data_IF_470555333690
#
_entry.id   IF_470555333690
#
_cell.length_a   1.000
_cell.length_b   1.000
_cell.length_c   1.000
_cell.angle_alpha   90.00
_cell.angle_beta   90.00
_cell.angle_gamma   90.00
#
_symmetry.space_group_name_H-M   'P 1'
#
loop_
_entity.id
_entity.type
_entity.pdbx_description
1 polymer ?
#
# COMPACT_ATOMS: atom_id res chain seq x y z
N UNK A 1 -16.98 -7.33 -14.63
CA UNK A 1 -15.77 -7.39 -13.66
C UNK A 1 -16.08 -7.10 -12.40
N UNK A 2 -15.54 -7.60 -11.37
CA UNK A 2 -15.68 -6.51 -10.01
C UNK A 2 -15.44 -5.41 -9.99
N UNK A 3 -15.64 -3.99 -9.67
CA UNK A 3 -15.22 -2.74 -9.68
C UNK A 3 -14.15 -2.97 -8.41
N UNK A 4 -12.99 -2.16 -8.95
CA UNK A 4 -11.86 -1.98 -8.60
C UNK A 4 -12.22 -0.23 -7.56
N UNK A 5 -11.97 -0.31 -6.26
CA UNK A 5 -12.20 1.14 -5.40
C UNK A 5 -11.18 1.37 -5.24
N UNK A 6 -11.38 2.91 -5.58
CA UNK A 6 -10.67 3.96 -5.19
C UNK A 6 -10.42 4.41 -4.08
N UNK A 7 -9.10 4.45 -3.51
CA UNK A 7 -8.61 4.92 -1.72
C UNK A 7 -7.79 6.18 -2.27
N UNK A 8 -7.29 6.85 -1.08
CA UNK A 8 -6.45 7.77 -1.29
C UNK A 8 -5.64 7.59 0.02
N UNK A 9 -3.97 8.00 0.61
CA UNK A 9 -3.46 8.34 1.56
C UNK A 9 -3.83 9.11 2.40
N UNK A 10 -3.81 8.91 3.77
CA UNK A 10 -3.97 10.41 4.86
C UNK A 10 -2.90 10.98 4.90
N UNK A 11 -1.32 10.82 5.31
CA UNK A 11 -0.53 11.78 5.19
C UNK A 11 0.18 12.49 4.10
N UNK A 12 -0.46 12.10 3.07
CA UNK A 12 -0.28 12.74 1.47
C UNK A 12 -0.92 14.53 1.69
N UNK A 13 -1.85 14.24 3.03
CA UNK A 13 -2.73 15.76 2.78
C UNK A 13 -3.14 16.36 4.42
N UNK A 14 -2.84 15.51 5.30
CA UNK A 14 -2.99 15.54 6.95
C UNK A 14 -1.58 15.80 7.37
N UNK A 15 -1.35 16.47 8.17
CA UNK A 15 -1.89 18.03 8.59
C UNK A 15 -1.56 19.39 7.44
N UNK A 16 -0.61 19.09 6.37
CA UNK A 16 -0.23 20.06 6.30
C UNK A 16 -0.93 20.66 4.75
N UNK A 17 -1.69 19.91 4.35
CA UNK A 17 -2.52 20.72 2.94
C UNK A 17 -4.41 20.85 3.64
N UNK A 18 -4.50 19.90 4.56
CA UNK A 18 -5.83 19.77 4.76
C UNK A 18 -6.02 19.51 6.27
N UNK A 19 -7.25 19.89 7.09
CA UNK A 19 -7.60 19.44 8.33
C UNK A 19 -8.26 17.81 8.29
N UNK A 20 -8.27 17.18 9.47
CA UNK A 20 -8.84 15.45 9.06
C UNK A 20 -10.54 15.56 8.82
N UNK A 21 -11.67 16.70 9.01
CA UNK A 21 -12.64 16.46 8.95
C UNK A 21 -13.11 17.31 7.72
N UNK A 22 -11.87 18.21 6.57
CA UNK A 22 -11.37 18.98 5.36
C UNK A 22 -11.43 17.72 4.78
N UNK A 23 -10.26 17.06 4.79
CA UNK A 23 -9.60 15.67 4.01
C UNK A 23 -11.05 15.09 4.17
N UNK A 24 -11.65 14.33 4.76
CA UNK A 24 -12.71 13.26 5.19
C UNK A 24 -13.86 13.39 4.13
N UNK A 25 -14.11 14.71 4.27
CA UNK A 25 -15.56 15.43 3.61
C UNK A 25 -14.78 15.46 2.12
N UNK A 26 -14.05 15.89 1.63
CA UNK A 26 -13.34 15.93 0.07
C UNK A 26 -13.44 15.32 -0.31
N UNK A 27 -12.65 13.98 0.19
CA UNK A 27 -12.26 12.55 -0.08
C UNK A 27 -13.82 11.62 -0.45
N UNK A 28 -14.68 12.14 0.29
CA UNK A 28 -16.12 11.23 0.20
C UNK A 28 -16.91 12.16 -0.91
N UNK A 29 -17.12 13.66 -0.77
CA UNK A 29 -17.35 14.15 -1.95
C UNK A 29 -16.97 13.95 -3.35
N UNK A 30 -16.05 13.82 -3.64
CA UNK A 30 -15.22 13.07 -4.57
C UNK A 30 -15.30 11.99 -5.07
N UNK A 31 -15.96 11.25 -4.49
CA UNK A 31 -16.36 9.37 -4.76
C UNK A 31 -15.26 8.53 -4.04
N UNK A 32 -13.82 8.53 -3.35
CA UNK A 32 -13.43 7.95 -2.92
C UNK A 32 -14.76 6.48 -2.49
N UNK A 33 -13.93 5.55 -2.12
CA UNK A 33 -14.65 4.45 -1.17
C UNK A 33 -13.85 4.35 -0.08
N UNK A 34 -12.69 4.39 0.28
CA UNK A 34 -11.96 4.33 1.34
C UNK A 34 -10.58 5.48 1.49
N UNK A 35 -9.76 5.48 2.33
CA UNK A 35 -8.81 5.83 2.73
C UNK A 35 -7.62 4.43 3.30
N UNK A 36 -6.46 5.82 3.00
CA UNK A 36 -5.12 4.56 3.64
C UNK A 36 -4.44 5.21 4.20
N UNK A 37 -3.79 4.41 5.35
CA UNK A 37 -2.60 4.86 6.69
C UNK A 37 -3.74 6.37 6.88
N UNK A 38 -4.84 5.85 7.64
CA UNK A 38 -5.52 6.41 8.39
C UNK A 38 -4.88 6.01 10.05
N UNK A 39 -4.69 7.58 11.14
CA UNK A 39 -4.24 7.07 12.27
C UNK A 39 -5.46 6.32 12.95
N UNK A 40 -5.43 5.96 14.16
CA UNK A 40 -6.49 5.29 14.96
C UNK A 40 -7.61 6.10 15.48
N UNK A 41 -7.44 7.24 15.92
CA UNK A 41 -7.73 8.36 16.37
C UNK A 41 -9.12 8.95 15.21
N UNK A 42 -9.13 8.69 14.19
CA UNK A 42 -9.47 9.10 13.42
C UNK A 42 -10.64 8.67 12.52
N UNK A 43 -10.26 7.00 12.95
CA UNK A 43 -10.85 5.83 12.47
C UNK A 43 -12.32 6.04 12.31
N UNK A 44 -13.10 6.27 13.40
CA UNK A 44 -14.24 6.66 13.98
C UNK A 44 -14.91 7.80 12.90
N UNK A 45 -14.33 8.83 12.88
CA UNK A 45 -14.31 10.13 11.82
C UNK A 45 -14.59 9.99 10.44
N UNK A 46 -13.66 8.73 9.69
CA UNK A 46 -13.86 8.30 8.57
C UNK A 46 -15.27 7.67 8.21
N UNK A 47 -15.07 6.48 9.05
CA UNK A 47 -16.78 5.29 9.08
C UNK A 47 -17.68 6.27 9.36
N UNK A 48 -17.80 6.99 10.00
CA UNK A 48 -18.97 8.03 10.26
C UNK A 48 -19.30 9.10 8.96
N UNK A 49 -18.66 9.26 7.95
CA UNK A 49 -19.04 10.12 6.77
C UNK A 49 -19.21 8.93 5.54
N UNK A 50 -19.46 7.27 6.16
CA UNK A 50 -19.37 6.25 4.99
C UNK A 50 -18.38 5.65 4.35
N UNK A 51 -17.02 6.22 4.62
CA UNK A 51 -16.04 5.87 4.25
C UNK A 51 -15.39 4.42 4.95
N UNK A 52 -14.47 3.44 4.45
CA UNK A 52 -13.95 2.81 4.47
C UNK A 52 -12.82 3.00 4.85
N UNK A 53 -11.56 2.16 5.40
CA UNK A 53 -10.66 2.07 6.42
C UNK A 53 -9.53 0.96 4.75
N UNK A 54 -8.68 1.57 4.42
CA UNK A 54 -8.28 -0.05 2.76
C UNK A 54 -6.91 -0.49 3.78
N UNK A 55 -6.31 -0.21 4.15
CA UNK A 55 -5.02 0.09 4.38
C UNK A 55 -4.34 0.80 5.32
N UNK A 56 -3.96 0.21 7.13
CA UNK A 56 -2.99 1.12 7.78
C UNK A 56 -1.71 0.19 8.13
N UNK A 57 -0.54 0.80 8.39
CA UNK A 57 0.34 0.43 9.45
C UNK A 57 0.17 -0.73 10.04
N UNK A 58 1.22 -2.25 9.68
CA UNK A 58 0.69 -3.17 10.83
C UNK A 58 1.92 -3.01 11.65
N UNK A 59 2.90 -2.65 11.49
CA UNK A 59 4.15 -2.26 12.33
C UNK A 59 4.33 -0.74 12.33
N UNK A 60 5.03 0.16 13.44
CA UNK A 60 5.44 1.38 13.43
C UNK A 60 6.94 1.76 12.40
N UNK A 61 8.00 0.43 11.89
CA UNK A 61 8.93 1.58 12.03
C UNK A 61 9.53 0.46 10.53
N UNK A 62 9.96 1.56 9.63
CA UNK A 62 9.79 1.35 7.98
C UNK A 62 11.17 0.81 8.24
N UNK A 63 12.43 1.23 8.45
CA UNK A 63 13.45 0.71 8.69
C UNK A 63 13.96 0.12 9.53
N UNK A 64 13.69 -0.42 10.72
CA UNK A 64 13.94 -1.42 11.31
C UNK A 64 12.64 -2.79 11.41
N UNK A 65 12.99 -3.39 10.36
CA UNK A 65 11.44 -3.83 9.79
C UNK A 65 12.11 -5.96 9.76
N UNK A 66 11.01 -6.43 8.96
CA UNK A 66 10.93 -7.98 9.23
C UNK A 66 12.29 -8.28 8.95
N UNK A 67 13.22 -8.56 8.40
CA UNK A 67 14.34 -8.66 8.05
C UNK A 67 15.37 -8.85 9.06
N UNK A 68 14.80 -8.23 10.41
CA UNK A 68 15.62 -9.19 11.15
C UNK A 68 14.60 -9.58 12.53
N UNK A 69 15.65 -10.59 12.90
CA UNK A 69 15.01 -11.84 13.42
C UNK A 69 14.72 -11.24 15.25
N UNK A 70 15.50 -10.38 15.79
CA UNK A 70 15.39 -9.93 16.97
C UNK A 70 13.98 -8.69 17.09
N UNK A 71 13.58 -8.42 16.45
CA UNK A 71 12.54 -7.77 16.02
C UNK A 71 10.97 -8.33 15.89
N UNK A 72 11.16 -9.74 15.73
CA UNK A 72 9.85 -10.26 15.43
C UNK A 72 9.07 -10.22 16.45
N UNK A 73 9.66 -10.43 17.50
CA UNK A 73 9.03 -10.30 19.02
C UNK A 73 7.25 -8.95 19.06
N UNK A 74 8.29 -7.95 18.53
CA UNK A 74 8.02 -6.97 18.64
C UNK A 74 6.86 -6.31 17.76
N UNK A 75 7.45 -7.04 16.23
CA UNK A 75 6.31 -6.66 15.01
C UNK A 75 5.15 -7.39 15.64
N UNK A 76 5.37 -9.08 15.87
CA UNK A 76 4.41 -9.48 16.17
C UNK A 76 3.17 -8.60 17.55
N UNK A 77 3.66 -8.24 18.18
CA UNK A 77 2.91 -7.63 19.17
C UNK A 77 2.52 -6.40 18.73
N UNK A 78 2.74 -5.38 17.62
CA UNK A 78 2.04 -4.53 17.29
C UNK A 78 1.27 -5.00 16.33
N UNK A 79 1.47 -6.34 15.22
CA UNK A 79 0.56 -6.56 14.52
C UNK A 79 -0.66 -7.24 14.99
N UNK A 80 -0.62 -7.70 16.14
CA UNK A 80 -1.45 -8.04 16.89
C UNK A 80 -2.66 -7.32 17.85
N UNK A 81 -1.85 -6.03 18.06
CA UNK A 81 -2.68 -4.98 18.56
C UNK A 81 -3.42 -4.41 17.17
N UNK A 82 -2.78 -4.13 16.26
CA UNK A 82 -3.31 -3.41 15.18
C UNK A 82 -4.48 -4.43 14.27
N UNK A 83 -4.70 -6.02 14.57
CA UNK A 83 -5.09 -6.99 14.20
C UNK A 83 -6.86 -7.05 14.25
N UNK A 84 -6.98 -6.30 16.43
CA UNK A 84 -7.92 -6.04 16.55
C UNK A 84 -8.98 -4.68 15.95
N UNK A 85 -8.20 -3.84 15.80
CA UNK A 85 -9.07 -2.53 15.13
C UNK A 85 -9.21 -3.05 13.86
N UNK A 86 -8.12 -3.83 13.29
CA UNK A 86 -8.57 -4.31 11.57
C UNK A 86 -9.76 -4.96 11.61
N UNK A 87 -10.17 -5.93 12.58
CA UNK A 87 -11.59 -6.68 12.50
C UNK A 87 -12.28 -5.55 12.89
N UNK A 88 -12.22 -5.19 13.77
CA UNK A 88 -13.68 -4.25 14.55
C UNK A 88 -14.06 -3.36 13.74
N UNK A 89 -12.88 -2.23 12.30
CA UNK A 89 -13.62 -1.54 11.46
C UNK A 89 -13.37 -2.14 9.81
N UNK A 90 -13.11 -3.59 9.72
CA UNK A 90 -13.00 -4.32 8.35
C UNK A 90 -12.17 -3.78 7.76
N UNK A 91 -11.11 -3.64 8.19
CA UNK A 91 -9.41 -3.20 7.46
C UNK A 91 -9.06 -4.58 7.05
N UNK A 92 -9.00 -4.26 5.59
CA UNK A 92 -8.94 -5.49 4.63
C UNK A 92 -7.04 -5.96 4.70
N UNK A 93 -6.41 -4.89 5.39
CA UNK A 93 -4.74 -4.96 5.27
C UNK A 93 -4.20 -4.09 5.90
N UNK A 94 -2.90 -5.01 6.55
CA UNK A 94 -1.86 -4.08 7.26
C UNK A 94 -0.69 -4.43 6.65
N UNK A 95 -0.18 -3.03 6.62
CA UNK A 95 1.31 -2.43 5.47
C UNK A 95 2.69 -3.25 6.47
N UNK A 96 3.52 -4.18 5.77
CA UNK A 96 4.66 -4.56 6.62
C UNK A 96 5.98 -3.98 5.75
N UNK A 97 6.76 -3.81 6.10
CA UNK A 97 8.07 -3.16 6.19
C UNK A 97 8.96 -4.12 6.33
N UNK A 98 10.14 -4.47 5.41
CA UNK A 98 11.14 -5.65 5.36
C UNK A 98 12.19 -4.97 6.14
N UNK A 99 12.47 -3.57 6.11
CA UNK A 99 13.69 -2.79 7.02
C UNK A 99 14.40 -2.86 6.17
N UNK A 100 15.87 -1.67 6.50
CA UNK A 100 16.86 -1.51 6.01
C UNK A 100 17.81 -2.64 6.04
N UNK A 101 18.35 -2.68 4.94
CA UNK A 101 19.36 -3.96 4.81
C UNK A 101 20.52 -4.43 6.06
N UNK A 102 21.18 -2.96 6.18
CA UNK A 102 22.26 -2.89 6.87
C UNK A 102 23.38 -4.24 6.82
N UNK A 103 23.42 -4.16 5.24
CA UNK A 103 24.61 -5.07 5.21
C UNK A 103 24.02 -6.56 4.43
N UNK A 104 23.07 -7.05 5.05
CA UNK A 104 22.34 -8.29 4.86
C UNK A 104 22.17 -8.73 3.31
N UNK A 105 22.23 -9.77 3.29
CA UNK A 105 22.26 -9.89 1.41
C UNK A 105 20.61 -10.55 1.27
N UNK A 106 20.31 -10.14 -0.11
CA UNK A 106 18.94 -10.65 -0.77
C UNK A 106 18.41 -11.99 -0.21
N UNK A 107 19.27 -13.22 -0.62
CA UNK A 107 18.77 -14.44 -0.10
C UNK A 107 18.51 -14.68 1.32
N UNK A 108 19.32 -14.41 2.89
CA UNK A 108 19.22 -14.28 3.78
C UNK A 108 17.99 -13.32 4.57
N UNK A 109 17.90 -11.86 3.63
CA UNK A 109 16.58 -10.98 3.94
C UNK A 109 15.43 -11.90 3.45
N UNK A 110 15.43 -12.32 2.29
CA UNK A 110 14.08 -13.17 1.64
C UNK A 110 14.07 -14.03 3.14
N UNK A 111 14.96 -15.48 3.62
CA UNK A 111 14.77 -16.11 4.45
C UNK A 111 14.27 -15.34 5.95
N UNK A 112 14.91 -14.14 6.13
CA UNK A 112 14.64 -13.38 7.50
C UNK A 112 13.07 -13.15 7.55
N UNK A 113 12.94 -12.45 6.55
CA UNK A 113 11.73 -11.40 6.29
C UNK A 113 10.27 -12.65 5.81
N UNK A 114 10.52 -13.62 5.53
CA UNK A 114 9.52 -15.23 5.37
C UNK A 114 9.46 -15.73 6.49
N UNK A 115 10.34 -15.78 7.22
CA UNK A 115 9.94 -16.62 9.02
C UNK A 115 9.72 -15.72 9.78
N UNK A 116 9.27 -14.33 9.83
CA UNK A 116 8.52 -13.64 10.41
C UNK A 116 7.46 -13.30 10.27
N UNK A 117 6.91 -13.59 8.55
CA UNK A 117 5.56 -13.30 8.52
C UNK A 117 4.81 -14.49 8.13
N UNK A 118 5.74 -16.23 8.42
CA UNK A 118 4.76 -17.28 9.02
C UNK A 118 4.46 -17.33 9.78
N UNK A 119 4.72 -16.96 11.29
CA UNK A 119 4.67 -16.89 12.14
C UNK A 119 3.37 -16.21 12.64
N UNK A 120 3.20 -15.05 11.57
CA UNK A 120 2.03 -14.26 11.79
C UNK A 120 0.83 -15.16 10.77
N UNK A 121 1.25 -15.40 9.71
CA UNK A 121 0.38 -16.29 8.56
C UNK A 121 -0.98 -16.84 8.97
N UNK A 122 -1.36 -17.72 10.47
CA UNK A 122 -2.18 -18.05 10.58
C UNK A 122 -2.75 -17.61 11.85
N UNK A 123 -2.41 -16.15 12.13
CA UNK A 123 -3.28 -15.41 12.96
C UNK A 123 -3.90 -14.74 11.77
N UNK A 124 -3.58 -13.88 10.71
CA UNK A 124 -4.39 -13.14 10.04
C UNK A 124 -5.05 -14.05 9.18
N UNK A 125 -4.88 -15.13 8.78
CA UNK A 125 -5.78 -16.06 7.63
C UNK A 125 -7.45 -16.39 8.60
N UNK A 126 -6.94 -16.42 10.30
CA UNK A 126 -8.42 -16.96 11.00
C UNK A 126 -9.24 -15.53 10.71
N UNK A 127 -8.22 -14.29 11.03
CA UNK A 127 -9.08 -13.56 10.99
C UNK A 127 -9.34 -12.72 9.15
N UNK A 128 -9.29 -13.46 8.37
CA UNK A 128 -9.67 -12.50 7.29
C UNK A 128 -9.04 -11.67 7.20
N UNK A 129 -7.86 -11.34 7.66
CA UNK A 129 -7.00 -9.85 7.40
C UNK A 129 -5.83 -10.42 6.36
N UNK A 130 -5.39 -9.44 5.85
CA UNK A 130 -4.20 -9.65 4.60
C UNK A 130 -2.81 -8.78 4.97
N UNK A 131 -1.43 -9.71 5.81
CA UNK A 131 -0.23 -8.75 5.44
C UNK A 131 -0.10 -8.79 3.80
N UNK A 132 0.62 -7.17 3.58
CA UNK A 132 1.08 -6.49 2.66
C UNK A 132 2.12 -6.21 2.77
N UNK A 133 3.48 -6.93 2.24
CA UNK A 133 4.93 -6.38 2.07
C UNK A 133 4.79 -5.33 0.86
N UNK A 134 5.35 -4.00 1.55
CA UNK A 134 5.23 -2.71 0.66
C UNK A 134 6.67 -3.19 0.13
N UNK A 135 6.58 -2.48 -1.30
CA UNK A 135 7.66 -2.68 -2.13
C UNK A 135 8.34 -1.03 -2.26
N UNK A 136 9.18 -0.75 -1.84
CA UNK A 136 9.46 0.88 -1.83
C UNK A 136 10.90 0.78 -2.66
N UNK A 137 11.39 2.27 -3.08
CA UNK A 137 12.33 2.59 -3.89
C UNK A 137 13.59 2.41 -2.81
N UNK A 138 14.73 2.02 -2.95
CA UNK A 138 16.21 2.62 -2.04
C UNK A 138 16.79 3.25 -3.07
N UNK A 139 17.12 3.79 -4.41
CA UNK A 139 17.81 4.66 -5.34
C UNK A 139 16.90 6.54 -4.41
N UNK A 140 16.41 6.57 -4.13
CA UNK A 140 15.75 7.83 -3.78
C UNK A 140 15.41 8.09 -2.34
N UNK A 141 14.23 7.72 -2.16
CA UNK A 141 13.21 8.06 -1.23
C UNK A 141 13.93 6.81 0.30
N UNK A 142 14.29 5.90 0.51
CA UNK A 142 14.24 5.09 1.32
C UNK A 142 15.77 4.28 1.31
N UNK A 143 16.48 4.74 1.26
CA UNK A 143 18.49 3.94 0.86
C UNK A 143 18.61 3.24 1.79
N UNK A 144 18.70 1.95 1.29
CA UNK A 144 19.36 0.86 2.22
C UNK A 144 18.08 -0.28 2.03
N UNK A 145 16.51 0.26 1.60
CA UNK A 145 15.49 -0.13 2.10
C UNK A 145 15.71 -2.12 1.67
N UNK A 146 15.29 -2.99 1.84
CA UNK A 146 15.19 -3.98 1.04
C UNK A 146 14.53 -4.91 0.16
N UNK A 147 12.82 -4.63 0.71
CA UNK A 147 12.13 -5.16 -0.23
C UNK A 147 12.36 -4.15 -1.65
N UNK A 148 12.88 -3.93 -2.01
CA UNK A 148 12.76 -2.88 -3.15
C UNK A 148 12.49 -3.32 -4.93
N UNK A 149 12.60 -4.78 -4.74
CA UNK A 149 12.58 -5.17 -6.06
C UNK A 149 10.81 -6.46 -5.82
N UNK A 150 10.39 -6.36 -7.23
CA UNK A 150 9.06 -7.44 -6.84
C UNK A 150 9.24 -8.57 -7.07
N UNK A 151 10.09 -9.32 -7.76
CA UNK A 151 11.03 -10.60 -7.82
C UNK A 151 11.14 -11.19 -6.14
N UNK A 152 11.90 -10.19 -5.49
CA UNK A 152 12.35 -10.13 -4.22
C UNK A 152 10.82 -10.52 -3.33
N UNK A 153 10.24 -9.57 -3.71
CA UNK A 153 9.29 -9.97 -2.64
C UNK A 153 8.15 -10.77 -3.57
N UNK A 154 7.78 -11.51 -4.04
CA UNK A 154 7.42 -12.79 -4.53
C UNK A 154 8.01 -13.99 -3.98
N UNK A 155 9.72 -13.74 -3.70
CA UNK A 155 9.81 -14.72 -3.42
C UNK A 155 9.73 -14.73 -1.95
N UNK A 156 9.39 -13.90 -1.51
CA UNK A 156 9.34 -13.52 0.37
C UNK A 156 7.64 -14.63 0.14
N UNK A 157 6.97 -14.05 -0.57
CA UNK A 157 5.41 -14.52 -0.94
C UNK A 157 5.40 -16.01 -0.58
N UNK A 158 6.30 -16.57 -2.12
CA UNK A 158 6.36 -17.80 -2.57
C UNK A 158 6.91 -18.79 -1.22
N UNK A 159 7.60 -18.15 -0.22
CA UNK A 159 7.96 -18.62 0.74
C UNK A 159 7.08 -18.94 1.97
N UNK A 160 6.45 -17.93 2.27
CA UNK A 160 5.67 -18.07 3.24
C UNK A 160 4.22 -18.84 2.64
N UNK A 161 4.05 -19.25 1.86
CA UNK A 161 2.87 -19.65 1.03
C UNK A 161 1.58 -19.68 1.52
N UNK A 162 1.26 -18.43 2.03
CA UNK A 162 0.07 -18.09 2.69
C UNK A 162 -1.02 -16.87 2.18
N UNK A 163 -2.34 -17.35 1.76
CA UNK A 163 -3.23 -16.53 0.66
C UNK A 163 -3.21 -15.27 1.68
N UNK A 164 -2.77 -14.91 2.66
CA UNK A 164 -2.66 -13.51 3.09
C UNK A 164 -1.73 -13.31 3.63
N UNK A 165 -0.71 -13.20 2.91
CA UNK A 165 0.89 -12.90 2.85
C UNK A 165 0.51 -12.72 1.46
N UNK A 166 0.92 -11.12 1.05
CA UNK A 166 0.95 -10.67 -0.50
C UNK A 166 1.67 -8.91 -0.31
N UNK A 167 2.03 -8.62 -1.31
CA UNK A 167 2.06 -7.23 -1.56
C UNK A 167 1.60 -5.87 -1.54
N UNK A 168 2.07 -5.00 -1.41
CA UNK A 168 2.02 -3.54 -1.68
C UNK A 168 2.45 -3.47 -2.87
N UNK A 169 2.09 -3.24 -3.76
CA UNK A 169 2.96 -2.52 -5.65
C UNK A 169 2.62 -1.14 -5.73
N UNK A 170 3.56 -0.35 -4.81
CA UNK A 170 3.32 0.65 -4.71
C UNK A 170 4.12 1.30 -6.13
N UNK A 171 3.12 1.84 -7.24
CA UNK A 171 3.85 1.99 -8.78
C UNK A 171 4.90 3.12 -9.02
N UNK A 172 4.71 4.08 -8.27
CA UNK A 172 6.16 5.37 -8.10
C UNK A 172 7.31 4.72 -7.37
N UNK A 173 7.38 3.95 -6.51
CA UNK A 173 8.64 3.03 -6.19
C UNK A 173 9.66 2.22 -7.10
N UNK A 174 8.30 1.24 -7.57
CA UNK A 174 8.41 0.39 -8.52
C UNK A 174 8.82 0.79 -10.21
N UNK A 175 8.49 2.14 -10.35
CA UNK A 175 8.97 2.68 -11.66
C UNK A 175 10.70 3.28 -11.24
N UNK A 176 10.76 3.78 -9.88
CA UNK A 176 12.12 3.96 -9.65
C UNK A 176 12.87 3.08 -9.92
N UNK A 177 12.96 2.21 -9.63
CA UNK A 177 13.55 0.94 -9.18
C UNK A 177 13.28 0.10 -10.46
N UNK A 178 12.78 -0.11 -11.07
CA UNK A 178 12.41 -1.36 -11.80
C UNK A 178 11.98 -1.35 -13.60
N UNK A 179 10.82 -0.06 -13.61
CA UNK A 179 10.13 0.23 -14.89
C UNK A 179 9.14 -0.84 -14.91
N UNK A 180 8.93 -1.04 -16.69
CA UNK A 180 8.21 -2.05 -17.40
C UNK A 180 7.15 -2.36 -16.41
N UNK A 181 6.15 -1.52 -15.61
CA UNK A 181 4.91 -1.91 -14.89
C UNK A 181 4.27 -2.77 -15.39
N UNK A 182 3.43 -2.61 -16.08
CA UNK A 182 2.79 -3.09 -16.77
C UNK A 182 2.90 -4.88 -16.97
N UNK A 183 3.58 -4.91 -17.45
CA UNK A 183 4.47 -6.50 -17.53
C UNK A 183 4.67 -7.07 -16.30
N UNK A 184 5.47 -6.09 -15.25
CA UNK A 184 5.67 -6.74 -13.87
C UNK A 184 4.19 -7.06 -13.22
N UNK A 185 3.30 -5.96 -13.47
CA UNK A 185 2.12 -6.51 -12.70
C UNK A 185 1.47 -7.67 -13.37
N UNK A 186 0.93 -7.61 -14.81
CA UNK A 186 0.67 -8.74 -15.33
C UNK A 186 1.02 -10.21 -14.97
N UNK A 187 2.45 -10.37 -14.58
CA UNK A 187 2.99 -11.15 -14.35
C UNK A 187 3.54 -11.76 -12.66
N UNK A 188 2.91 -10.68 -11.82
CA UNK A 188 3.01 -10.94 -10.52
C UNK A 188 1.63 -10.62 -9.74
N UNK A 189 0.60 -10.30 -10.59
CA UNK A 189 -0.52 -10.05 -9.71
C UNK A 189 -0.88 -11.14 -8.83
N UNK A 190 -0.72 -12.39 -9.06
CA UNK A 190 -1.35 -12.85 -8.24
C UNK A 190 -0.77 -13.17 -6.57
N UNK A 191 0.28 -12.84 -7.21
CA UNK A 191 1.01 -11.83 -5.34
C UNK A 191 0.77 -10.58 -4.80
N UNK A 192 -0.13 -9.45 -5.61
CA UNK A 192 -0.20 -8.51 -5.34
C UNK A 192 -1.42 -8.39 -4.79
N UNK A 193 -1.98 -7.63 -3.26
CA UNK A 193 -3.51 -7.23 -2.83
C UNK A 193 -3.72 -6.02 -2.21
N UNK A 194 -2.62 -5.04 -3.14
CA UNK A 194 -2.57 -3.68 -2.88
C UNK A 194 -2.02 -2.74 -3.68
N UNK A 195 -2.28 -1.55 -4.12
CA UNK A 195 -1.43 -0.91 -4.93
C UNK A 195 -1.45 0.60 -4.56
N UNK A 196 -0.40 1.17 -4.61
CA UNK A 196 -0.40 2.40 -4.29
C UNK A 196 0.32 3.43 -5.72
N UNK A 197 -0.47 4.25 -5.99
CA UNK A 197 0.24 5.93 -7.33
C UNK A 197 0.33 6.79 -6.65
N UNK A 198 1.28 7.32 -7.98
CA UNK A 198 1.98 8.58 -7.46
C UNK A 198 2.37 9.40 -9.03
N UNK A 199 2.72 10.12 -9.34
CA UNK A 199 3.48 10.84 -10.46
C UNK A 199 4.78 10.66 -10.00
N UNK A 200 5.05 10.11 -10.99
CA UNK A 200 6.88 10.12 -10.90
C UNK A 200 7.10 11.29 -12.61
N UNK A 201 8.73 11.44 -12.05
CA UNK A 201 9.63 11.95 -10.76
C UNK A 201 8.21 12.69 -9.51
N UNK A 202 8.80 12.81 -8.36
CA UNK A 202 8.18 14.07 -7.63
C UNK A 202 6.99 13.35 -6.40
N UNK A 203 6.90 12.51 -6.71
CA UNK A 203 5.42 11.52 -6.36
C UNK A 203 4.14 12.27 -5.69
N UNK A 204 3.88 13.68 -6.91
CA UNK A 204 2.90 14.37 -6.85
C UNK A 204 2.02 13.86 -7.51
N UNK A 205 0.81 15.08 -8.44
CA UNK A 205 -0.51 14.30 -8.79
C UNK A 205 -0.23 13.53 -10.22
N UNK A 206 -1.86 12.70 -10.74
CA UNK A 206 -1.17 11.66 -11.79
C UNK A 206 -1.47 12.75 -13.15
N UNK A 207 -1.02 14.07 -13.00
CA UNK A 207 -0.91 14.77 -14.14
C UNK A 207 0.02 14.45 -15.48
N UNK A 208 0.00 15.61 -16.82
CA UNK A 208 0.24 14.89 -17.95
C UNK A 208 2.22 15.33 -17.83
N UNK A 209 2.28 15.85 -16.56
CA UNK A 209 3.43 16.27 -16.22
C UNK A 209 4.92 14.92 -15.60
N UNK A 210 4.34 13.90 -15.59
CA UNK A 210 4.59 12.98 -14.99
C UNK A 210 5.10 11.67 -16.13
N UNK A 211 5.85 11.14 -15.78
CA UNK A 211 6.01 9.97 -16.65
C UNK A 211 5.44 8.68 -17.03
N UNK A 212 4.95 8.10 -15.97
CA UNK A 212 3.44 7.01 -15.91
C UNK A 212 2.39 7.26 -16.91
N UNK A 213 2.05 6.19 -17.58
CA UNK A 213 1.05 6.01 -18.31
C UNK A 213 -0.40 5.26 -17.29
N UNK A 214 -0.33 6.60 -16.53
CA UNK A 214 -1.93 5.74 -15.67
C UNK A 214 -3.06 4.85 -16.59
N UNK A 215 -3.42 5.64 -17.68
CA UNK A 215 -4.75 5.16 -18.19
C UNK A 215 -3.78 3.63 -19.12
N UNK A 216 -3.04 2.89 -19.02
CA UNK A 216 -2.26 1.68 -19.52
C UNK A 216 -2.31 0.85 -18.33
N UNK A 217 -1.52 1.51 -17.40
CA UNK A 217 -1.49 1.00 -16.10
C UNK A 217 -2.28 0.49 -15.46
N UNK A 218 -3.90 0.96 -15.13
CA UNK A 218 -5.19 0.61 -14.90
C UNK A 218 -5.72 -0.35 -15.72
N UNK A 219 -5.78 -0.06 -16.84
CA UNK A 219 -6.27 -1.31 -17.64
C UNK A 219 -5.55 -2.30 -17.33
N UNK A 220 -3.96 -2.47 -17.19
CA UNK A 220 -3.24 -3.92 -17.15
C UNK A 220 -3.74 -3.84 -15.86
N UNK A 221 -4.34 -3.65 -14.74
CA UNK A 221 -4.35 -4.62 -13.62
C UNK A 221 -5.71 -4.60 -13.71
N UNK A 222 -6.51 -3.91 -14.21
CA UNK A 222 -8.16 -4.52 -13.97
C UNK A 222 -8.43 -5.76 -15.23
N UNK A 223 -7.20 -5.69 -16.25
CA UNK A 223 -6.72 -7.23 -16.78
C UNK A 223 -6.72 -8.08 -15.95
N UNK A 224 -6.44 -8.02 -15.36
CA UNK A 224 -5.76 -9.13 -13.84
C UNK A 224 -7.23 -9.97 -13.34
N UNK A 225 -8.62 -9.01 -13.27
CA UNK A 225 -9.52 -10.10 -12.78
C UNK A 225 -9.47 -8.86 -11.27
N UNK A 226 -8.00 -8.39 -10.33
CA UNK A 226 -8.04 -7.37 -9.21
C UNK A 226 -9.42 -6.69 -8.76
N UNK A 227 -9.31 -6.96 -7.98
CA UNK A 227 -11.03 -6.79 -6.96
C UNK A 227 -10.87 -5.91 -5.65
N UNK A 228 -9.75 -5.23 -5.44
CA UNK A 228 -9.19 -4.99 -4.05
C UNK A 228 -9.38 -2.87 -4.30
N UNK A 229 -8.64 -2.88 -3.53
CA UNK A 229 -8.03 -0.93 -3.39
C UNK A 229 -6.81 -0.46 -4.46
N UNK A 230 -7.18 0.89 -5.00
CA UNK A 230 -5.73 1.15 -5.44
C UNK A 230 -5.77 2.37 -4.80
N UNK A 231 -5.02 2.65 -3.57
CA UNK A 231 -4.96 4.06 -3.08
C UNK A 231 -3.70 4.89 -3.94
N UNK A 232 -4.38 6.13 -3.86
CA UNK A 232 -3.49 7.58 -4.49
C UNK A 232 -2.55 8.08 -3.25
N UNK A 233 -1.51 7.23 -3.46
CA UNK A 233 -0.15 8.08 -2.19
C UNK A 233 0.24 9.38 -3.08
N UNK A 234 -0.24 10.08 -3.65
CA UNK A 234 0.59 11.53 -3.85
C UNK A 234 0.59 13.23 -2.88
N UNK A 235 1.22 13.70 -3.26
CA UNK A 235 1.41 15.01 -2.55
C UNK A 235 0.91 15.77 -3.44
N UNK A 236 -0.53 16.58 -3.20
CA UNK A 236 -0.87 17.77 -4.46
C UNK A 236 0.10 18.74 -4.38
N UNK A 237 0.22 19.38 -5.62
CA UNK A 237 1.11 20.40 -5.80
C UNK A 237 0.55 21.77 -5.63
N UNK A 238 -1.34 22.11 -5.91
CA UNK A 238 -1.63 22.93 -5.54
C UNK A 238 -2.96 22.77 -4.58
N UNK A 239 -3.85 23.11 -5.08
CA UNK A 239 -5.63 22.63 -3.81
C UNK A 239 -5.58 21.48 -3.84
N UNK A 240 -5.26 21.18 -2.77
CA UNK A 240 -5.58 19.54 -2.15
C UNK A 240 -6.91 19.23 -2.56
N UNK A 241 -8.29 19.63 -2.36
CA UNK A 241 -9.30 19.63 -2.33
C UNK A 241 -9.55 18.97 -3.81
N UNK A 242 -9.25 19.77 -5.01
CA UNK A 242 -9.27 19.66 -6.41
C UNK A 242 -8.45 18.56 -7.07
N UNK A 243 -7.22 18.54 -6.18
CA UNK A 243 -6.31 17.29 -6.85
C UNK A 243 -7.26 16.24 -6.17
N UNK A 244 -7.97 15.61 -5.63
CA UNK A 244 -8.80 14.37 -5.11
C UNK A 244 -9.39 14.71 -5.97
N UNK A 245 -10.46 15.32 -6.34
CA UNK A 245 -11.62 15.14 -7.11
C UNK A 245 -10.89 14.75 -8.90
N UNK A 246 -9.92 15.68 -9.44
CA UNK A 246 -8.92 15.18 -10.12
C UNK A 246 -8.71 14.01 -10.20
N UNK A 247 -7.90 13.59 -9.54
CA UNK A 247 -7.60 11.97 -9.62
C UNK A 247 -8.53 11.21 -9.62
N UNK A 248 -9.56 11.51 -8.82
CA UNK A 248 -10.54 10.14 -9.06
C UNK A 248 -11.32 10.06 -10.34
N UNK A 249 -11.72 11.35 -10.77
CA UNK A 249 -12.26 11.44 -12.19
C UNK A 249 -11.45 10.72 -13.03
N UNK A 250 -10.03 11.15 -13.23
CA UNK A 250 -9.01 10.71 -14.04
C UNK A 250 -8.78 8.84 -14.22
N UNK A 251 -9.23 8.32 -13.38
CA UNK A 251 -8.94 7.19 -12.48
C UNK A 251 -10.47 6.38 -12.95
N UNK A 252 -11.45 6.92 -12.31
CA UNK A 252 -13.07 5.98 -12.56
C UNK A 252 -13.54 5.87 -13.44
N UNK A 253 -13.22 6.38 -14.79
CA UNK A 253 -13.54 6.03 -15.87
C UNK A 253 -13.03 4.68 -16.50
N UNK A 254 -11.70 4.13 -16.04
CA UNK A 254 -10.84 3.05 -16.58
C UNK A 254 -11.14 1.83 -15.40
N UNK A 255 -11.23 2.09 -13.84
CA UNK A 255 -11.73 1.25 -12.81
C UNK A 255 -13.27 0.55 -12.70
N UNK A 256 -14.04 1.51 -13.77
CA UNK A 256 -15.64 1.38 -13.75
C UNK A 256 -15.20 0.12 -15.10
#
# INVERSE_FOLDING_TARGET
MPAIAQSVSWWCFVPEKLTPEEFVRSAADAGYLALDLVPPEHFSLVTDHGLKIAAVAGHESLTVGLNKRDQHARIKKEIEAKLADAVRYGIPNLICFSGNRDGLGDTEGIDVVAEGLARLAPLVEREGVTLILELLNSKIDHPDYQADHTAWGVSVCQKVNSPRVKLLYDIYHMQIMEGDIIRTIESSHPWIAHYHTAGNPGRNDLDNEQELNYSSILQAIRGTGYAGYIAHEFVPKEDAAAALERTFEQCASILE
#
